data_IF_429062839062
#
_entry.id   IF_429062839062
#
_cell.length_a   1.000
_cell.length_b   1.000
_cell.length_c   1.000
_cell.angle_alpha   90.00
_cell.angle_beta   90.00
_cell.angle_gamma   90.00
#
_symmetry.space_group_name_H-M   'P 1'
#
loop_
_entity.id
_entity.type
_entity.pdbx_description
1 polymer ?
#
# COMPACT_ATOMS: atom_id res chain seq x y z
N UNK A 1 15.44 45.39 -41.59
CA UNK A 1 14.73 44.75 -41.76
C UNK A 1 14.92 43.27 -40.65
N UNK A 2 13.80 43.81 -39.92
CA UNK A 2 14.04 42.75 -38.10
C UNK A 2 13.43 41.39 -38.62
N UNK A 3 13.97 40.05 -37.99
CA UNK A 3 13.38 39.09 -38.44
C UNK A 3 12.15 39.32 -36.90
N UNK A 4 11.01 38.55 -37.27
CA UNK A 4 10.37 38.47 -36.25
C UNK A 4 10.39 36.98 -34.86
N UNK A 5 11.06 36.68 -34.06
CA UNK A 5 11.04 35.99 -33.40
C UNK A 5 10.04 35.35 -33.23
N UNK A 6 9.07 34.55 -33.44
CA UNK A 6 7.66 34.26 -33.18
C UNK A 6 8.06 33.58 -31.57
N UNK A 7 7.49 34.01 -30.39
CA UNK A 7 7.54 33.22 -28.94
C UNK A 7 6.86 31.94 -29.31
N UNK A 8 7.05 30.93 -28.89
CA UNK A 8 6.14 29.83 -28.76
C UNK A 8 5.59 29.79 -27.50
N UNK A 9 4.95 29.92 -27.44
CA UNK A 9 3.84 30.09 -25.62
C UNK A 9 3.62 28.60 -25.38
N UNK A 10 5.12 28.12 -24.76
CA UNK A 10 4.55 27.31 -23.70
C UNK A 10 3.89 26.58 -23.25
N UNK A 11 2.56 25.47 -23.37
CA UNK A 11 1.67 25.29 -22.57
C UNK A 11 2.08 24.90 -21.47
N UNK A 12 1.38 25.48 -20.27
CA UNK A 12 1.87 25.15 -18.71
C UNK A 12 1.20 24.02 -18.81
N UNK A 13 1.71 22.35 -19.22
CA UNK A 13 0.82 21.25 -18.85
C UNK A 13 0.79 21.58 -17.45
N UNK A 14 -0.30 21.22 -16.86
CA UNK A 14 -1.18 21.08 -15.50
C UNK A 14 -0.87 19.98 -14.66
N UNK A 15 0.54 20.22 -13.88
CA UNK A 15 0.36 19.59 -13.08
C UNK A 15 -0.48 18.80 -12.36
N UNK A 16 -0.47 17.07 -12.55
CA UNK A 16 -1.29 16.97 -10.98
C UNK A 16 -1.08 17.58 -9.58
N UNK A 17 -1.81 17.80 -8.75
CA UNK A 17 -1.63 18.38 -7.17
C UNK A 17 -0.67 17.28 -6.55
N UNK A 18 -0.10 17.51 -5.71
CA UNK A 18 0.69 16.42 -4.32
C UNK A 18 -0.45 16.46 -3.69
N UNK A 19 -0.17 14.95 -2.97
CA UNK A 19 -1.22 14.30 -2.40
C UNK A 19 -1.98 14.90 -1.26
N UNK A 20 -0.89 15.89 -0.64
CA UNK A 20 -1.75 16.58 0.64
C UNK A 20 -2.91 17.77 0.06
N UNK A 21 -2.50 18.31 -1.22
CA UNK A 21 -3.48 19.09 -2.25
C UNK A 21 -4.60 18.56 -2.14
N UNK A 22 -4.42 17.44 -2.72
CA UNK A 22 -5.81 16.63 -3.14
C UNK A 22 -6.24 16.33 -1.99
N UNK A 23 -5.43 15.90 -0.85
CA UNK A 23 -6.67 16.01 0.12
C UNK A 23 -7.57 17.25 0.87
N UNK A 24 -6.59 18.15 0.53
CA UNK A 24 -6.76 19.75 1.05
C UNK A 24 -8.41 20.17 0.21
N UNK A 25 -8.40 19.46 -0.85
CA UNK A 25 -9.41 20.46 -2.10
C UNK A 25 -10.47 19.37 -1.80
N UNK A 26 -10.63 17.89 -1.89
CA UNK A 26 -11.15 17.24 -1.40
C UNK A 26 -11.86 17.74 0.20
N UNK A 27 -11.60 18.11 0.89
CA UNK A 27 -11.77 18.20 2.59
C UNK A 27 -12.69 19.99 2.60
N UNK A 28 -12.15 20.45 1.15
CA UNK A 28 -12.92 21.49 0.80
C UNK A 28 -13.88 21.56 0.21
N UNK A 29 -14.08 20.43 -0.77
CA UNK A 29 -15.58 20.26 -1.58
C UNK A 29 -16.37 20.00 -0.88
N UNK A 30 -15.76 18.67 0.49
CA UNK A 30 -17.20 18.54 1.16
C UNK A 30 -17.66 19.28 2.60
N UNK A 31 -16.27 20.20 2.79
CA UNK A 31 -17.03 21.60 3.30
C UNK A 31 -17.77 22.51 2.59
N UNK A 32 -17.90 22.53 0.89
CA UNK A 32 -18.65 23.37 -0.03
C UNK A 32 -20.04 22.26 0.23
N UNK A 33 -20.18 21.04 -0.10
CA UNK A 33 -21.23 20.29 -0.28
C UNK A 33 -22.21 20.29 0.78
N UNK A 34 -21.33 20.74 1.86
CA UNK A 34 -22.33 20.64 3.45
C UNK A 34 -23.39 21.79 3.38
N UNK A 35 -23.26 22.75 2.57
CA UNK A 35 -24.36 24.03 2.41
C UNK A 35 -25.12 23.41 1.15
N UNK A 36 -25.23 21.89 0.78
CA UNK A 36 -26.23 21.49 -0.27
C UNK A 36 -26.77 20.26 0.33
N UNK A 37 -25.84 19.22 0.59
CA UNK A 37 -26.13 17.70 1.45
C UNK A 37 -26.98 18.15 2.33
N UNK A 38 -28.27 17.70 2.46
CA UNK A 38 -28.83 17.75 3.71
C UNK A 38 -28.64 17.13 4.97
N UNK A 39 -28.19 17.55 6.45
CA UNK A 39 -28.06 16.32 7.40
C UNK A 39 -28.92 15.34 7.55
N UNK A 40 -28.52 14.44 8.10
CA UNK A 40 -29.43 12.75 8.60
C UNK A 40 -29.03 12.32 9.11
N UNK A 41 -29.58 11.14 9.88
CA UNK A 41 -28.90 10.33 10.85
C UNK A 41 -29.79 9.15 10.65
N UNK A 42 -28.93 8.10 10.97
CA UNK A 42 -29.70 6.80 11.33
C UNK A 42 -29.25 6.41 13.04
N UNK A 43 -30.74 5.37 13.26
CA UNK A 43 -30.33 4.95 15.10
C UNK A 43 -28.92 3.61 14.73
N UNK A 44 -28.32 3.71 15.70
CA UNK A 44 -27.29 2.48 15.80
C UNK A 44 -27.98 1.38 16.46
N UNK A 45 -27.89 -0.07 16.07
CA UNK A 45 -28.25 -1.41 16.57
C UNK A 45 -27.20 -1.89 17.08
N UNK A 46 -27.29 -2.41 18.69
CA UNK A 46 -26.07 -3.42 18.22
C UNK A 46 -26.46 -4.76 18.05
N UNK A 47 -25.76 -5.51 16.98
CA UNK A 47 -25.63 -6.90 16.85
C UNK A 47 -24.43 -7.46 16.85
N UNK A 48 -24.69 -9.26 17.49
CA UNK A 48 -24.32 -10.07 18.34
C UNK A 48 -23.26 -10.51 16.84
N UNK A 49 -21.89 -10.93 16.99
CA UNK A 49 -21.66 -11.33 15.93
C UNK A 49 -20.82 -12.91 16.89
N UNK A 50 -20.16 -13.72 15.86
CA UNK A 50 -19.29 -15.04 16.39
C UNK A 50 -18.18 -14.39 15.97
N UNK A 51 -16.69 -14.20 16.78
CA UNK A 51 -15.30 -13.32 16.19
C UNK A 51 -14.70 -14.74 16.07
N UNK A 52 -13.75 -14.41 15.61
CA UNK A 52 -12.38 -15.03 15.35
C UNK A 52 -12.20 -16.85 16.19
N UNK A 53 -12.17 -16.19 17.00
CA UNK A 53 -11.70 -17.29 18.34
C UNK A 53 -13.25 -18.16 18.47
N UNK A 54 -14.14 -17.91 18.56
CA UNK A 54 -15.60 -18.45 18.56
C UNK A 54 -16.34 -17.58 19.88
N UNK A 55 -15.82 -16.85 20.25
CA UNK A 55 -16.50 -15.80 20.95
C UNK A 55 -17.66 -15.37 20.43
N UNK A 56 -19.04 -14.81 20.98
CA UNK A 56 -19.95 -13.67 20.63
C UNK A 56 -19.80 -12.31 21.17
N UNK A 57 -19.05 -11.47 20.73
CA UNK A 57 -18.80 -10.24 20.16
C UNK A 57 -19.97 -9.59 19.91
N UNK A 58 -19.67 -8.44 20.81
CA UNK A 58 -21.17 -7.50 19.78
C UNK A 58 -20.19 -5.98 19.19
N UNK A 59 -21.30 -5.01 18.26
CA UNK A 59 -21.13 -4.22 17.80
C UNK A 59 -21.86 -3.66 17.14
N UNK A 60 -21.74 -1.99 17.38
CA UNK A 60 -22.57 -1.10 16.94
C UNK A 60 -22.84 -1.25 15.30
N UNK A 61 -23.96 -0.99 14.31
CA UNK A 61 -24.12 -1.09 13.52
C UNK A 61 -25.15 -0.03 13.10
N UNK A 62 -25.37 0.44 11.15
CA UNK A 62 -26.43 0.97 11.49
C UNK A 62 -28.04 0.33 11.32
N UNK A 63 -28.52 0.77 11.80
CA UNK A 63 -30.26 0.46 11.78
C UNK A 63 -30.96 1.05 10.02
N UNK A 64 -31.10 0.35 9.17
CA UNK A 64 -31.03 0.82 7.45
C UNK A 64 -32.69 1.40 7.38
N UNK A 65 -33.85 0.75 8.47
CA UNK A 65 -34.92 1.67 8.92
C UNK A 65 -35.20 2.65 9.32
N UNK A 66 -33.86 3.22 10.23
CA UNK A 66 -34.47 4.27 10.39
C UNK A 66 -33.83 5.54 10.24
N UNK A 67 -33.70 6.06 8.98
CA UNK A 67 -33.07 6.97 8.77
C UNK A 67 -34.12 8.37 8.43
N UNK A 68 -33.29 8.98 8.72
CA UNK A 68 -34.36 10.50 8.95
C UNK A 68 -33.40 11.99 8.63
N UNK A 69 -34.26 12.74 8.15
CA UNK A 69 -33.59 14.04 7.75
C UNK A 69 -33.49 14.46 9.35
N UNK A 70 -32.19 15.78 9.57
CA UNK A 70 -32.67 15.78 11.08
C UNK A 70 -33.48 17.49 10.70
N UNK A 71 -33.33 18.28 11.44
CA UNK A 71 -34.25 19.30 11.70
C UNK A 71 -33.80 20.62 11.23
N UNK A 72 -32.31 20.76 11.75
CA UNK A 72 -31.03 21.24 11.46
C UNK A 72 -30.12 21.31 10.59
N UNK A 73 -29.88 21.88 9.64
CA UNK A 73 -28.66 21.45 8.17
C UNK A 73 -27.76 21.95 9.16
N UNK A 74 -26.73 21.49 9.46
CA UNK A 74 -25.10 22.23 9.60
C UNK A 74 -24.28 22.33 8.46
N UNK A 75 -24.06 23.43 8.03
CA UNK A 75 -23.29 23.91 6.99
C UNK A 75 -21.67 23.96 8.01
N UNK A 76 -20.31 23.38 7.35
CA UNK A 76 -19.19 23.48 7.87
C UNK A 76 -18.75 24.93 7.78
N UNK A 77 -18.33 25.25 8.78
CA UNK A 77 -17.55 27.14 8.57
C UNK A 77 -16.06 26.39 8.22
N UNK A 78 -15.64 27.88 7.76
CA UNK A 78 -14.22 27.64 7.30
C UNK A 78 -13.15 27.39 8.43
N UNK A 79 -13.60 27.90 9.60
CA UNK A 79 -12.82 27.40 11.21
C UNK A 79 -12.51 26.02 11.47
N UNK A 80 -14.67 25.21 10.98
CA UNK A 80 -14.24 24.07 11.22
C UNK A 80 -13.34 23.44 10.12
N UNK A 81 -13.43 23.41 8.81
CA UNK A 81 -12.62 23.28 7.73
C UNK A 81 -11.24 23.40 8.22
N UNK A 82 -10.29 24.33 8.88
CA UNK A 82 -8.75 24.27 8.68
C UNK A 82 -8.79 23.59 9.91
N UNK A 83 -9.47 23.35 10.86
CA UNK A 83 -9.30 23.07 12.49
C UNK A 83 -9.51 21.11 12.28
N UNK A 84 -10.42 20.66 10.73
CA UNK A 84 -10.55 19.09 10.36
C UNK A 84 -9.26 18.31 10.43
N UNK A 85 -8.28 18.83 9.52
CA UNK A 85 -7.14 18.85 9.57
C UNK A 85 -6.22 18.41 10.90
N UNK A 86 -6.46 18.77 11.63
CA UNK A 86 -5.51 18.53 13.26
C UNK A 86 -6.56 17.58 13.80
N UNK A 87 -7.91 17.57 14.04
CA UNK A 87 -8.83 17.16 14.47
C UNK A 87 -8.86 15.26 13.52
N UNK A 88 -8.36 15.28 12.17
CA UNK A 88 -8.08 14.38 11.54
C UNK A 88 -6.82 13.30 11.83
N UNK A 89 -5.92 14.00 12.44
CA UNK A 89 -4.71 13.45 13.19
C UNK A 89 -5.09 12.81 14.51
N UNK A 90 -5.27 14.35 14.76
CA UNK A 90 -5.98 13.35 16.48
C UNK A 90 -6.69 12.04 16.64
N UNK A 91 -7.89 11.85 15.24
CA UNK A 91 -8.50 10.46 15.52
C UNK A 91 -8.22 9.29 14.87
N UNK A 92 -7.13 9.17 14.62
CA UNK A 92 -6.05 7.55 13.94
C UNK A 92 -4.67 8.27 14.68
N UNK A 93 -3.68 8.91 15.70
CA UNK A 93 -2.71 8.83 16.44
C UNK A 93 -1.90 7.18 16.25
N UNK A 94 -2.71 6.26 16.45
CA UNK A 94 -2.27 4.86 16.92
C UNK A 94 -1.92 4.04 15.29
N UNK A 95 -2.60 4.76 14.36
CA UNK A 95 -2.78 4.55 12.98
C UNK A 95 -1.42 5.22 12.54
N UNK A 96 -1.29 6.40 12.85
CA UNK A 96 -0.23 7.18 12.07
C UNK A 96 1.16 6.67 12.78
N UNK A 97 1.41 6.49 14.03
CA UNK A 97 2.45 5.69 14.69
C UNK A 97 3.16 4.40 14.63
N UNK A 98 2.15 3.93 14.62
CA UNK A 98 2.65 2.26 14.40
C UNK A 98 2.91 2.57 12.26
N UNK A 99 2.06 3.16 11.61
CA UNK A 99 3.17 3.43 10.20
C UNK A 99 4.55 4.04 10.30
N UNK A 100 4.92 5.15 11.00
CA UNK A 100 6.22 5.48 11.71
C UNK A 100 7.15 4.56 11.99
N UNK A 101 6.88 3.95 13.01
CA UNK A 101 7.68 2.98 14.08
C UNK A 101 8.00 1.47 13.35
N UNK A 102 6.99 1.39 12.21
CA UNK A 102 7.13 -0.18 11.89
C UNK A 102 8.11 0.05 10.46
N UNK A 103 7.63 1.41 9.45
CA UNK A 103 8.53 1.37 8.39
C UNK A 103 9.67 2.24 9.10
N UNK A 104 10.37 2.57 9.98
CA UNK A 104 11.44 2.98 10.70
C UNK A 104 12.32 1.93 11.00
N UNK A 105 11.77 0.67 11.33
CA UNK A 105 12.02 -0.21 11.70
C UNK A 105 12.71 -1.07 10.60
N UNK A 106 11.78 -1.17 9.62
CA UNK A 106 12.33 -1.91 8.02
C UNK A 106 13.26 -0.72 7.79
N UNK A 107 13.30 0.17 7.83
CA UNK A 107 14.58 1.36 7.49
C UNK A 107 15.92 0.99 7.77
N UNK A 108 15.94 0.70 9.12
CA UNK A 108 17.14 -0.05 10.01
C UNK A 108 17.70 -1.58 8.97
N UNK A 109 16.61 -2.15 9.04
CA UNK A 109 16.67 -3.62 8.33
C UNK A 109 17.54 -3.08 6.72
N UNK A 110 16.84 -2.21 5.87
CA UNK A 110 17.26 -2.10 4.62
C UNK A 110 18.76 -1.67 5.20
N UNK A 111 19.19 -0.62 5.85
CA UNK A 111 20.42 -0.23 6.12
C UNK A 111 21.75 -1.36 6.25
N UNK A 112 21.30 -2.19 7.11
CA UNK A 112 22.37 -3.24 7.14
C UNK A 112 22.50 -4.31 6.03
N UNK A 113 22.06 -4.11 4.86
CA UNK A 113 21.86 -4.49 3.36
C UNK A 113 21.64 -6.20 3.00
N UNK A 114 21.29 -6.71 4.47
CA UNK A 114 20.63 -8.05 4.94
C UNK A 114 19.41 -9.00 3.62
N UNK A 115 18.60 -7.68 3.37
CA UNK A 115 17.48 -8.34 2.29
C UNK A 115 18.42 -8.04 1.13
N UNK A 116 18.92 -7.40 0.56
CA UNK A 116 19.96 -7.38 -0.79
C UNK A 116 20.71 -8.52 -0.84
N UNK A 117 21.16 -8.78 0.66
CA UNK A 117 22.58 -9.70 0.33
C UNK A 117 21.81 -11.24 0.23
N UNK A 118 20.43 -11.61 0.87
CA UNK A 118 19.85 -12.39 0.73
C UNK A 118 19.50 -12.63 -0.52
N UNK A 119 18.96 -11.66 -1.29
CA UNK A 119 18.14 -11.56 -2.68
C UNK A 119 19.45 -12.13 -3.91
N UNK A 120 20.62 -11.28 -3.52
CA UNK A 120 21.67 -11.38 -4.36
C UNK A 120 22.52 -12.88 -3.78
N UNK A 121 22.69 -13.46 -3.11
CA UNK A 121 22.63 -14.70 -3.20
C UNK A 121 22.28 -15.76 -3.70
N UNK A 122 20.59 -15.98 -3.38
CA UNK A 122 19.41 -16.38 -3.86
C UNK A 122 20.14 -16.73 -5.31
N UNK A 123 20.61 -15.23 -5.66
CA UNK A 123 20.57 -15.22 -7.39
C UNK A 123 21.83 -15.95 -8.25
N UNK A 124 22.57 -15.87 -7.19
CA UNK A 124 23.88 -16.44 -7.29
C UNK A 124 24.38 -17.97 -7.24
N UNK A 125 23.08 -18.85 -6.46
CA UNK A 125 23.22 -19.91 -5.86
C UNK A 125 22.21 -20.61 -7.51
N UNK A 126 21.47 -19.70 -7.83
CA UNK A 126 20.55 -20.26 -9.24
C UNK A 126 21.10 -20.60 -10.48
N UNK A 127 22.25 -19.53 -11.02
CA UNK A 127 23.17 -19.88 -11.80
C UNK A 127 22.32 -19.83 -13.00
N UNK A 128 22.75 -21.20 -13.46
CA UNK A 128 22.25 -21.56 -15.04
C UNK A 128 21.07 -21.96 -14.97
N UNK A 129 20.42 -22.29 -13.87
CA UNK A 129 18.72 -22.11 -13.95
C UNK A 129 18.14 -20.85 -13.92
N UNK A 130 18.17 -20.33 -15.08
CA UNK A 130 17.70 -18.96 -15.44
C UNK A 130 16.12 -19.07 -15.36
N UNK A 131 15.26 -19.80 -15.33
CA UNK A 131 13.92 -20.42 -15.70
C UNK A 131 13.26 -19.82 -14.13
N UNK A 132 13.83 -20.65 -13.02
CA UNK A 132 13.24 -20.71 -11.97
C UNK A 132 13.93 -19.36 -10.88
N UNK A 133 14.75 -18.34 -11.49
CA UNK A 133 14.61 -17.55 -10.98
C UNK A 133 13.66 -16.43 -11.00
N UNK A 134 12.77 -16.16 -12.08
CA UNK A 134 11.75 -15.62 -12.33
C UNK A 134 10.39 -16.01 -11.24
N UNK A 135 10.17 -17.21 -10.95
CA UNK A 135 8.71 -17.43 -10.00
C UNK A 135 9.50 -17.42 -8.77
N UNK A 136 10.83 -17.78 -8.35
CA UNK A 136 11.47 -18.05 -6.55
C UNK A 136 11.47 -16.37 -6.63
N UNK A 137 11.91 -15.22 -7.42
CA UNK A 137 12.05 -14.11 -7.19
C UNK A 137 10.86 -13.38 -6.73
N UNK A 138 9.63 -14.05 -7.93
CA UNK A 138 8.60 -12.98 -7.36
C UNK A 138 7.54 -13.24 -6.75
N UNK A 139 8.22 -14.62 -5.97
CA UNK A 139 7.33 -15.40 -4.64
C UNK A 139 7.84 -14.98 -3.90
N UNK A 140 9.08 -14.12 -3.57
CA UNK A 140 9.80 -13.74 -2.37
C UNK A 140 9.30 -12.45 -2.31
N UNK A 141 9.14 -11.85 -3.25
CA UNK A 141 8.80 -10.48 -3.18
C UNK A 141 7.37 -10.29 -3.25
N UNK A 142 6.05 -11.00 -3.94
CA UNK A 142 5.21 -11.45 -3.55
C UNK A 142 4.76 -11.25 -1.69
N UNK A 143 5.83 -12.37 -1.13
CA UNK A 143 5.71 -13.07 0.39
C UNK A 143 6.18 -11.71 1.52
N UNK A 144 7.15 -11.03 0.91
CA UNK A 144 7.37 -9.93 1.54
C UNK A 144 5.93 -8.40 1.33
N UNK A 145 5.66 -8.22 0.09
CA UNK A 145 4.60 -7.45 0.04
C UNK A 145 3.15 -8.10 0.79
N UNK A 146 2.93 -9.36 1.10
CA UNK A 146 2.07 -9.61 1.45
C UNK A 146 2.16 -9.85 3.32
N UNK A 147 2.89 -9.50 3.69
CA UNK A 147 3.65 -9.81 4.66
C UNK A 147 3.78 -8.64 5.66
N UNK A 148 4.88 -8.02 4.95
CA UNK A 148 5.43 -6.77 5.29
C UNK A 148 4.82 -5.49 5.22
N UNK A 149 4.33 -5.56 4.34
CA UNK A 149 4.03 -4.29 3.13
C UNK A 149 4.76 -3.78 2.64
N UNK A 150 5.75 -4.39 1.82
CA UNK A 150 6.93 -3.64 1.35
C UNK A 150 6.15 -3.37 -0.22
N UNK A 151 6.47 -2.43 -0.58
CA UNK A 151 5.94 -2.25 -2.66
C UNK A 151 6.95 -1.29 -3.00
N UNK A 152 7.13 -0.17 -2.55
CA UNK A 152 8.23 0.78 -2.98
C UNK A 152 9.41 0.24 -2.78
N UNK A 153 10.02 0.10 -1.70
CA UNK A 153 10.86 -0.36 -1.38
C UNK A 153 11.42 -1.87 -2.19
N UNK A 154 10.68 -2.07 -2.99
CA UNK A 154 10.97 -3.71 -4.06
C UNK A 154 11.85 -2.65 -5.29
N UNK A 155 11.24 -1.69 -5.85
CA UNK A 155 11.79 -1.18 -6.92
C UNK A 155 12.96 -0.52 -6.55
N UNK A 156 14.11 -0.36 -5.78
CA UNK A 156 15.44 -0.71 -5.47
C UNK A 156 15.45 -1.96 -6.25
N UNK A 157 15.01 -2.94 -6.35
CA UNK A 157 15.51 -3.92 -6.36
C UNK A 157 15.79 -4.54 -8.35
N UNK A 158 14.78 -3.18 -8.91
CA UNK A 158 15.06 -2.91 -10.38
C UNK A 158 16.86 -2.87 -11.11
N UNK A 159 17.10 -1.96 -10.40
CA UNK A 159 18.40 -1.97 -10.65
C UNK A 159 19.67 -2.98 -10.68
N UNK A 160 19.49 -3.83 -9.82
CA UNK A 160 20.36 -5.05 -9.67
C UNK A 160 19.86 -6.35 -10.32
N UNK A 161 18.34 -6.24 -10.91
CA UNK A 161 18.06 -6.94 -11.33
C UNK A 161 17.50 -7.00 -12.79
N UNK A 162 18.06 -6.24 -13.19
CA UNK A 162 17.32 -5.52 -15.01
C UNK A 162 18.34 -6.47 -16.01
N UNK A 163 19.87 -5.94 -14.70
CA UNK A 163 21.45 -6.11 -15.99
C UNK A 163 21.21 -8.10 -15.66
N UNK A 164 20.71 -8.72 -14.17
CA UNK A 164 20.94 -9.89 -14.53
C UNK A 164 19.90 -10.59 -15.45
N UNK A 165 18.56 -10.15 -15.19
CA UNK A 165 17.51 -10.63 -16.52
C UNK A 165 17.89 -10.78 -17.95
N UNK A 166 18.19 -9.50 -18.27
CA UNK A 166 18.49 -8.97 -19.48
C UNK A 166 20.15 -10.13 -20.07
N UNK A 167 20.92 -9.60 -19.08
CA UNK A 167 21.89 -10.95 -19.32
C UNK A 167 22.02 -12.27 -19.41
N UNK A 168 20.78 -12.91 -18.49
CA UNK A 168 20.16 -14.35 -18.92
C UNK A 168 19.36 -14.05 -20.28
N UNK A 169 19.37 -13.60 -21.05
CA UNK A 169 18.34 -13.42 -22.15
C UNK A 169 17.13 -13.30 -22.17
N UNK A 170 16.50 -12.82 -20.93
CA UNK A 170 15.52 -11.90 -20.82
C UNK A 170 15.55 -10.50 -21.32
N UNK A 171 13.83 -9.58 -20.70
CA UNK A 171 14.36 -8.23 -21.05
C UNK A 171 13.98 -7.64 -19.51
N UNK A 172 13.66 -5.81 -19.74
CA UNK A 172 13.60 -5.23 -18.64
C UNK A 172 12.09 -5.03 -18.22
N UNK A 173 10.60 -6.01 -19.21
CA UNK A 173 9.77 -6.49 -18.58
C UNK A 173 9.53 -7.06 -17.73
N UNK A 174 10.67 -8.45 -17.88
CA UNK A 174 10.26 -9.09 -16.95
C UNK A 174 10.82 -8.61 -15.40
N UNK A 175 11.79 -8.19 -15.52
CA UNK A 175 12.45 -7.42 -14.20
C UNK A 175 11.12 -6.45 -13.59
N UNK A 176 10.71 -5.61 -14.35
CA UNK A 176 9.23 -5.10 -13.61
C UNK A 176 8.10 -5.91 -13.23
N UNK A 177 8.18 -6.79 -14.10
CA UNK A 177 6.81 -7.58 -14.10
C UNK A 177 7.37 -8.53 -12.57
N UNK A 178 8.49 -9.27 -12.35
CA UNK A 178 8.90 -9.73 -11.07
C UNK A 178 8.59 -8.53 -10.40
N UNK A 179 9.11 -7.44 -10.24
CA UNK A 179 9.43 -6.24 -9.25
C UNK A 179 8.10 -6.12 -8.43
N UNK A 180 6.98 -5.75 -9.72
CA UNK A 180 6.28 -4.69 -9.50
C UNK A 180 5.17 -5.39 -9.50
N UNK A 181 4.38 -6.41 -10.27
CA UNK A 181 3.35 -6.89 -10.30
C UNK A 181 3.53 -8.58 -9.45
N UNK A 182 4.52 -8.87 -9.21
CA UNK A 182 4.74 -9.73 -7.43
C UNK A 182 4.40 -8.88 -6.10
N UNK A 183 5.07 -7.47 -5.94
CA UNK A 183 4.58 -6.86 -5.22
C UNK A 183 3.25 -6.76 -4.93
N UNK A 184 2.42 -6.18 -6.59
CA UNK A 184 0.98 -6.26 -5.89
C UNK A 184 0.05 -7.52 -5.91
N UNK A 185 0.96 -8.75 -6.09
CA UNK A 185 0.15 -9.88 -5.99
C UNK A 185 0.48 -9.78 -4.23
N UNK A 186 1.63 -9.90 -3.93
CA UNK A 186 1.62 -9.61 -2.73
C UNK A 186 0.43 -9.01 -1.79
N UNK A 187 0.48 -7.19 -2.00
CA UNK A 187 -0.38 -6.47 -1.46
C UNK A 187 -2.16 -7.28 -1.68
N UNK A 188 -2.66 -7.25 -2.88
CA UNK A 188 -4.04 -8.30 -3.53
C UNK A 188 -4.55 -9.42 -2.45
N UNK A 189 -2.81 -9.93 -2.32
CA UNK A 189 -3.44 -11.90 -0.88
C UNK A 189 -2.69 -10.75 0.74
N UNK A 190 -3.07 -9.74 1.32
CA UNK A 190 -1.86 -9.78 2.03
C UNK A 190 -2.59 -10.35 3.22
N UNK A 191 -1.54 -10.80 4.03
CA UNK A 191 -1.84 -11.84 5.33
C UNK A 191 -1.67 -11.40 6.66
N UNK A 192 -0.60 -10.19 6.89
CA UNK A 192 -0.07 -9.68 7.67
C UNK A 192 0.62 -7.96 7.51
N UNK A 193 -0.10 -7.94 6.53
CA UNK A 193 0.41 -6.15 5.85
C UNK A 193 -0.35 -5.33 6.79
N UNK A 194 0.35 -4.78 7.78
CA UNK A 194 -0.19 -3.61 8.71
C UNK A 194 -0.75 -2.44 7.90
N UNK A 195 0.03 -2.09 7.10
CA UNK A 195 0.08 -0.85 6.12
C UNK A 195 -1.73 -0.34 5.49
N UNK A 196 -1.92 -1.81 4.58
CA UNK A 196 -2.89 -1.94 4.12
C UNK A 196 -4.51 -2.42 4.87
N UNK A 197 -4.31 -3.76 4.84
CA UNK A 197 -5.14 -4.90 5.35
C UNK A 197 -5.60 -4.28 7.00
N UNK A 198 -4.37 -4.15 7.85
CA UNK A 198 -4.92 -3.70 8.92
C UNK A 198 -5.22 -2.76 9.42
N UNK A 199 -5.00 -1.72 8.46
CA UNK A 199 -5.61 0.11 8.48
C UNK A 199 -7.01 -0.50 8.30
N UNK A 200 -7.12 -1.25 7.19
CA UNK A 200 -8.57 -0.82 6.71
C UNK A 200 -9.35 -1.77 7.60
N UNK A 201 -9.21 -2.79 7.99
CA UNK A 201 -9.63 -3.98 9.26
C UNK A 201 -10.18 -3.06 10.04
N UNK A 202 -8.93 -2.48 10.61
CA UNK A 202 -8.90 -1.54 12.17
C UNK A 202 -9.91 -0.59 11.88
N UNK A 203 -10.20 0.27 10.93
CA UNK A 203 -11.32 1.29 10.61
C UNK A 203 -12.36 0.72 10.31
N UNK A 204 -12.79 -0.75 9.63
CA UNK A 204 -14.01 -0.92 9.64
C UNK A 204 -14.70 -2.35 11.03
N UNK A 205 -13.59 -2.37 11.96
CA UNK A 205 -14.16 -2.45 13.29
C UNK A 205 -13.96 -4.46 12.91
N UNK A 206 -12.98 -4.50 12.19
CA UNK A 206 -12.80 -5.99 12.17
C UNK A 206 -11.60 -6.45 12.65
N UNK A 207 -11.32 -6.99 13.54
CA UNK A 207 -10.13 -8.14 14.08
C UNK A 207 -9.13 -8.40 13.06
N UNK A 208 -7.85 -7.08 13.49
CA UNK A 208 -7.00 -6.95 12.58
C UNK A 208 -6.60 -8.37 11.69
N UNK A 209 -5.68 -8.86 10.60
CA UNK A 209 -5.73 -9.46 9.98
C UNK A 209 -6.57 -11.24 9.84
N UNK A 210 -8.10 -10.51 10.03
CA UNK A 210 -9.22 -11.33 9.57
C UNK A 210 -9.20 -11.97 8.75
N UNK A 211 -10.23 -13.09 8.25
CA UNK A 211 -9.82 -13.76 6.66
C UNK A 211 -8.81 -14.12 6.26
N UNK A 212 -7.79 -14.48 7.11
CA UNK A 212 -6.25 -14.69 6.93
C UNK A 212 -6.22 -16.05 5.81
N UNK A 213 -6.98 -17.32 5.69
CA UNK A 213 -7.11 -18.57 5.07
C UNK A 213 -7.76 -17.70 3.52
N UNK A 214 -8.75 -16.87 3.67
CA UNK A 214 -8.67 -16.44 1.96
C UNK A 214 -8.05 -15.66 1.75
N UNK A 215 -7.27 -14.64 2.28
CA UNK A 215 -6.09 -14.02 1.91
C UNK A 215 -4.62 -14.87 1.62
N UNK A 216 -4.46 -16.03 2.31
CA UNK A 216 -3.41 -16.83 1.78
C UNK A 216 -3.76 -17.89 0.09
N UNK A 217 -4.98 -18.09 0.01
CA UNK A 217 -5.29 -18.66 -0.79
C UNK A 217 -5.37 -17.86 -2.16
N UNK A 218 -6.09 -16.48 -1.88
CA UNK A 218 -5.98 -15.33 -2.30
C UNK A 218 -4.11 -15.18 -3.11
N UNK A 219 -3.45 -14.86 -1.90
CA UNK A 219 -2.24 -14.84 -2.60
C UNK A 219 -1.12 -15.97 -3.32
N UNK A 220 -1.61 -17.34 -3.35
CA UNK A 220 -1.23 -18.51 -4.23
C UNK A 220 -1.92 -18.26 -5.25
N UNK A 221 -3.06 -18.14 -5.21
CA UNK A 221 -3.86 -17.31 -6.66
C UNK A 221 -3.42 -16.32 -7.55
N UNK A 222 -2.81 -15.29 -6.80
CA UNK A 222 -2.33 -14.51 -7.68
C UNK A 222 -0.91 -14.25 -7.68
N UNK A 223 0.09 -14.94 -7.03
CA UNK A 223 1.31 -15.25 -7.37
C UNK A 223 1.66 -16.50 -8.36
N UNK A 224 0.70 -17.21 -8.48
CA UNK A 224 0.50 -18.71 -9.42
C UNK A 224 0.32 -17.92 -10.72
N UNK A 225 -0.86 -17.13 -10.94
CA UNK A 225 -1.23 -16.37 -11.99
C UNK A 225 0.38 -15.63 -12.92
N UNK A 226 0.54 -14.56 -11.97
CA UNK A 226 1.69 -13.88 -12.22
C UNK A 226 2.69 -14.88 -12.83
N UNK A 227 3.40 -15.54 -11.85
CA UNK A 227 4.51 -16.84 -12.38
C UNK A 227 3.70 -17.33 -13.56
N UNK A 228 3.02 -17.83 -13.95
CA UNK A 228 2.57 -18.42 -14.97
C UNK A 228 2.41 -17.61 -16.29
N UNK A 229 1.92 -16.25 -15.91
CA UNK A 229 2.44 -15.04 -17.69
C UNK A 229 4.16 -14.60 -17.32
N UNK A 230 4.68 -14.06 -16.29
CA UNK A 230 5.74 -13.73 -16.63
C UNK A 230 6.71 -15.53 -17.35
N UNK A 231 6.75 -16.63 -17.15
CA UNK A 231 7.39 -18.03 -17.16
C UNK A 231 6.89 -18.34 -18.90
N UNK A 232 5.52 -17.58 -18.94
CA UNK A 232 5.11 -17.70 -20.76
C UNK A 232 5.69 -16.60 -21.50
N UNK A 233 5.77 -15.58 -21.17
CA UNK A 233 6.48 -14.65 -21.71
C UNK A 233 8.06 -15.00 -21.44
N UNK A 234 8.94 -15.15 -20.86
CA UNK A 234 10.37 -15.29 -20.95
C UNK A 234 10.39 -16.67 -21.85
N UNK A 235 9.46 -17.77 -21.87
CA UNK A 235 9.73 -18.66 -22.68
C UNK A 235 9.23 -18.40 -24.34
N UNK A 236 8.79 -17.25 -24.61
CA UNK A 236 8.63 -16.68 -25.69
C UNK A 236 9.92 -16.02 -25.81
N UNK A 237 10.65 -15.45 -25.65
CA UNK A 237 11.82 -14.44 -25.71
C UNK A 237 13.02 -15.40 -25.82
N UNK A 238 13.06 -16.74 -25.13
CA UNK A 238 14.22 -17.55 -25.10
C UNK A 238 14.44 -18.36 -26.80
N UNK A 239 12.90 -18.62 -27.51
CA UNK A 239 12.77 -18.48 -28.73
C UNK A 239 13.38 -17.17 -29.39
N UNK A 240 12.63 -16.27 -28.64
CA UNK A 240 13.36 -15.19 -29.97
C UNK A 240 13.18 -14.21 -29.66
N UNK A 241 14.75 -13.40 -28.82
CA UNK A 241 15.01 -11.89 -27.98
C UNK A 241 14.35 -11.14 -29.13
N UNK A 242 14.23 -10.93 -30.10
CA UNK A 242 13.32 -9.59 -31.09
C UNK A 242 12.15 -9.65 -30.66
N UNK A 243 11.41 -10.47 -29.92
CA UNK A 243 9.99 -10.03 -29.75
C UNK A 243 9.69 -9.64 -28.54
N UNK A 244 10.57 -9.47 -27.63
CA UNK A 244 10.91 -8.10 -26.67
C UNK A 244 9.96 -6.74 -27.17
N UNK A 245 9.56 -6.18 -26.69
CA UNK A 245 8.94 -4.69 -26.50
C UNK A 245 9.90 -3.92 -26.44
N UNK A 246 11.45 -4.19 -25.62
CA UNK A 246 12.16 -3.29 -24.82
C UNK A 246 13.47 -3.76 -25.56
N UNK A 247 13.91 -4.02 -26.74
CA UNK A 247 14.55 -4.98 -27.36
C UNK A 247 15.73 -4.54 -27.75
N UNK A 248 15.49 -3.33 -28.36
CA UNK A 248 16.36 -2.11 -28.71
C UNK A 248 16.95 -1.59 -27.60
N UNK A 249 16.07 -1.06 -26.49
CA UNK A 249 16.55 -0.43 -25.29
C UNK A 249 17.51 -1.34 -24.32
N UNK A 250 17.26 -2.43 -24.51
CA UNK A 250 17.82 -3.26 -23.37
C UNK A 250 19.36 -3.80 -24.17
N UNK A 251 19.46 -4.01 -25.28
CA UNK A 251 20.60 -4.27 -25.93
C UNK A 251 21.72 -2.81 -25.68
N UNK A 252 21.17 -1.50 -25.95
CA UNK A 252 21.64 0.00 -25.52
C UNK A 252 21.98 -0.19 -24.03
N UNK A 253 21.48 -1.16 -22.93
CA UNK A 253 21.33 -1.00 -21.75
C UNK A 253 22.98 -1.99 -21.42
N UNK A 254 22.25 -3.03 -21.55
CA UNK A 254 23.74 -4.23 -21.84
C UNK A 254 25.00 -3.98 -22.32
N UNK A 255 25.08 -2.66 -23.07
CA UNK A 255 26.42 -2.76 -23.46
C UNK A 255 26.92 -1.87 -22.00
N UNK A 256 26.38 -0.68 -21.64
CA UNK A 256 26.45 -0.12 -20.53
C UNK A 256 26.68 -0.72 -19.57
N UNK A 257 26.02 -1.44 -18.60
CA UNK A 257 25.81 -1.54 -17.53
C UNK A 257 25.76 -3.09 -17.14
N UNK A 258 27.51 -3.70 -16.94
CA UNK A 258 27.81 -4.85 -17.04
C UNK A 258 27.22 -5.37 -15.23
N UNK A 259 27.31 -6.28 -14.61
CA UNK A 259 26.36 -6.22 -13.51
C UNK A 259 27.95 -6.64 -12.81
N UNK A 260 28.42 -5.95 -11.82
CA UNK A 260 29.43 -6.55 -10.73
C UNK A 260 28.69 -6.98 -9.96
N UNK A 261 28.71 -8.37 -9.69
CA UNK A 261 27.76 -8.71 -8.36
C UNK A 261 29.35 -8.75 -7.16
N UNK A 262 30.11 -8.33 -7.60
CA UNK A 262 31.19 -8.03 -6.30
C UNK A 262 30.97 -7.15 -5.67
N UNK A 263 30.01 -6.00 -5.88
CA UNK A 263 29.29 -4.90 -5.33
C UNK A 263 28.28 -5.25 -4.59
N UNK A 264 27.51 -6.29 -4.42
CA UNK A 264 26.60 -7.07 -3.66
C UNK A 264 27.39 -7.11 -2.28
N UNK A 265 26.21 -6.78 -1.19
CA UNK A 265 26.73 -6.49 0.08
C UNK A 265 27.26 -8.42 0.31
N UNK A 266 28.31 -9.25 1.17
CA UNK A 266 28.27 -10.63 1.59
C UNK A 266 27.06 -10.93 2.47
N UNK A 267 26.48 -12.86 2.18
CA UNK A 267 25.39 -13.08 3.05
C UNK A 267 26.54 -13.69 4.46
N UNK A 268 26.84 -12.32 5.36
CA UNK A 268 27.26 -13.06 6.26
C UNK A 268 26.59 -13.59 7.36
N UNK A 269 26.62 -14.11 8.38
CA UNK A 269 26.17 -14.75 9.57
C UNK A 269 25.17 -13.72 10.43
N UNK A 270 25.87 -12.09 10.06
CA UNK A 270 25.47 -10.93 10.78
C UNK A 270 23.80 -11.05 9.88
N UNK A 271 24.05 -10.84 8.98
CA UNK A 271 22.74 -10.67 8.21
C UNK A 271 21.71 -11.86 7.90
N UNK A 272 22.25 -13.16 8.08
CA UNK A 272 21.52 -14.07 7.99
C UNK A 272 20.28 -14.00 9.48
N UNK A 273 21.37 -13.95 10.99
CA UNK A 273 20.66 -13.47 12.15
C UNK A 273 19.80 -12.19 12.23
N UNK A 274 20.13 -11.13 11.46
CA UNK A 274 18.96 -9.90 11.24
C UNK A 274 17.56 -10.31 9.93
N UNK A 275 17.71 -11.34 8.79
CA UNK A 275 16.63 -11.73 8.56
C UNK A 275 16.12 -12.89 9.58
N UNK A 276 16.57 -13.91 9.88
CA UNK A 276 15.69 -14.31 11.03
C UNK A 276 14.93 -13.52 12.12
N UNK A 277 16.17 -12.93 13.04
CA UNK A 277 14.50 -11.48 13.17
C UNK A 277 13.69 -11.08 12.79
N UNK A 278 13.78 -10.85 11.65
CA UNK A 278 12.45 -10.18 10.81
C UNK A 278 11.59 -10.87 11.08
N UNK A 279 12.10 -12.48 10.26
CA UNK A 279 10.80 -13.48 10.49
C UNK A 279 10.57 -14.04 12.13
N UNK A 280 11.08 -13.78 13.03
CA UNK A 280 10.78 -14.26 14.27
C UNK A 280 9.59 -13.21 14.66
N UNK A 281 9.84 -11.96 13.94
CA UNK A 281 9.03 -10.77 14.70
C UNK A 281 7.76 -10.62 13.69
N UNK A 282 7.93 -11.07 12.32
CA UNK A 282 6.22 -11.61 11.74
C UNK A 282 5.82 -12.30 12.86
N UNK A 283 6.19 -13.88 12.80
CA UNK A 283 5.51 -14.63 13.83
C UNK A 283 5.08 -14.37 15.10
N UNK A 284 5.76 -13.40 15.76
CA UNK A 284 5.26 -13.05 17.49
C UNK A 284 4.21 -11.74 16.96
N UNK A 285 4.55 -11.09 16.25
CA UNK A 285 3.36 -9.99 15.67
C UNK A 285 1.79 -11.22 15.26
N UNK A 286 1.88 -12.41 14.58
CA UNK A 286 0.71 -13.12 14.00
C UNK A 286 0.62 -13.58 15.06
N UNK A 287 1.10 -13.94 16.56
CA UNK A 287 0.94 -14.79 17.49
C UNK A 287 0.62 -13.81 18.33
N UNK A 288 0.50 -12.55 18.70
CA UNK A 288 -0.18 -11.73 19.06
C UNK A 288 -1.14 -10.96 18.97
N UNK A 289 -1.68 -10.80 17.98
CA UNK A 289 -2.83 -10.85 16.90
C UNK A 289 -3.58 -11.90 16.99
N UNK A 290 -3.66 -12.96 16.66
CA UNK A 290 -4.44 -14.18 16.94
C UNK A 290 -4.84 -14.56 18.01
N UNK A 291 -3.65 -14.54 18.81
CA UNK A 291 -4.04 -15.24 20.46
C UNK A 291 -4.12 -14.10 21.90
N UNK A 292 -3.94 -12.78 21.51
CA UNK A 292 -4.40 -11.72 22.53
C UNK A 292 -4.79 -10.21 22.06
N UNK A 293 -5.30 -10.14 20.32
CA UNK A 293 -6.00 -9.25 19.81
C UNK A 293 -4.98 -8.36 19.82
N UNK A 294 -3.71 -8.06 19.30
CA UNK A 294 -2.69 -6.94 19.55
C UNK A 294 -3.68 -6.17 18.39
N UNK A 295 -3.09 -4.73 18.69
CA UNK A 295 -3.71 -3.88 17.47
C UNK A 295 -2.45 -2.57 17.57
N UNK A 296 -2.44 -1.90 16.65
CA UNK A 296 -1.97 -0.89 16.41
C UNK A 296 -0.24 -0.46 17.23
N UNK A 297 -0.98 -0.53 18.46
CA UNK A 297 0.14 0.05 19.73
C UNK A 297 0.98 -1.10 19.95
N UNK A 298 0.74 -2.66 20.08
CA UNK A 298 1.21 -3.18 20.40
C UNK A 298 2.30 -3.88 18.78
N UNK A 299 1.47 -3.66 17.99
CA UNK A 299 2.27 -3.87 16.73
C UNK A 299 3.99 -2.84 16.29
N UNK A 300 3.36 -1.39 16.87
CA UNK A 300 4.69 -0.51 16.65
C UNK A 300 5.06 -0.90 17.84
N UNK A 301 5.28 -1.15 19.10
CA UNK A 301 6.07 -1.62 19.79
C UNK A 301 7.01 -3.10 19.67
N UNK A 302 6.63 -4.34 18.90
CA UNK A 302 7.22 -5.19 18.55
C UNK A 302 8.04 -4.57 17.40
N UNK A 303 8.05 -3.83 16.26
CA UNK A 303 8.34 -3.66 15.06
C UNK A 303 9.59 -2.53 15.74
N UNK A 304 9.35 -1.54 16.77
CA UNK A 304 10.58 -0.71 17.02
C UNK A 304 11.64 -1.94 17.80
N UNK A 305 11.58 -2.62 18.81
CA UNK A 305 11.81 -3.64 19.41
C UNK A 305 12.95 -4.35 18.10
N UNK A 306 11.80 -4.53 17.24
CA UNK A 306 12.80 -5.39 16.16
C UNK A 306 13.70 -4.69 15.53
N UNK A 307 13.73 -3.63 15.70
CA UNK A 307 14.83 -2.31 14.92
C UNK A 307 16.38 -2.24 15.79
N UNK A 308 15.79 -1.79 17.07
CA UNK A 308 16.61 -1.95 17.87
C UNK A 308 17.31 -3.13 17.86
N UNK A 309 16.93 -4.73 18.01
CA UNK A 309 17.61 -5.86 18.36
C UNK A 309 18.56 -6.35 16.93
N UNK A 310 17.74 -5.62 15.62
CA UNK A 310 18.54 -5.49 14.82
C UNK A 310 19.93 -4.32 14.75
N UNK A 311 19.93 -3.59 15.02
CA UNK A 311 20.49 -2.74 15.30
C UNK A 311 22.23 -2.96 15.94
N UNK A 312 21.25 -3.67 17.46
CA UNK A 312 22.43 -4.63 18.22
C UNK A 312 23.35 -5.48 17.19
N UNK A 313 22.41 -6.60 16.78
CA UNK A 313 23.27 -7.69 15.58
C UNK A 313 24.15 -7.08 14.75
N UNK A 314 23.71 -5.79 14.23
CA UNK A 314 24.74 -4.92 13.06
C UNK A 314 25.73 -4.49 13.34
N UNK A 315 25.68 -3.62 14.27
CA UNK A 315 26.74 -2.79 14.58
C UNK A 315 27.44 -3.61 16.15
N UNK A 316 27.17 -4.83 16.52
CA UNK A 316 27.93 -5.71 17.54
C UNK A 316 28.14 -4.98 19.11
N UNK A 317 26.94 -4.43 19.39
CA UNK A 317 26.60 -3.34 20.51
C UNK A 317 25.73 -2.17 20.67
N UNK A 318 25.97 -1.69 21.74
CA UNK A 318 24.79 -0.65 21.88
C UNK A 318 25.19 0.67 21.03
N UNK A 319 24.51 0.73 19.60
CA UNK A 319 24.77 1.78 18.86
C UNK A 319 23.80 2.70 19.21
N UNK A 320 23.30 3.00 19.92
CA UNK A 320 21.63 4.15 20.79
C UNK A 320 21.84 4.96 19.52
N UNK A 321 22.81 5.83 19.26
CA UNK A 321 22.89 7.12 18.40
C UNK A 321 22.55 7.01 16.73
N UNK A 322 23.42 5.67 16.59
CA UNK A 322 22.95 5.20 15.35
C UNK A 322 21.82 5.18 15.14
N UNK A 323 21.16 3.93 16.31
CA UNK A 323 19.37 3.80 16.26
C UNK A 323 18.82 4.80 15.85
N UNK A 324 19.02 5.48 16.81
CA UNK A 324 18.02 7.29 16.62
C UNK A 324 17.90 8.16 15.46
N UNK A 325 19.15 7.69 14.92
CA UNK A 325 19.48 8.26 13.19
C UNK A 325 19.36 7.71 12.59
N UNK A 326 18.76 6.47 12.08
CA UNK A 326 18.25 6.16 11.73
C UNK A 326 16.53 5.21 11.68
N UNK A 327 16.64 5.15 12.75
CA UNK A 327 14.90 5.66 12.93
C UNK A 327 14.31 6.99 12.96
N UNK A 328 15.03 7.98 13.12
CA UNK A 328 14.69 9.31 12.30
C UNK A 328 14.82 9.66 10.87
N UNK A 329 15.68 8.74 10.19
CA UNK A 329 15.57 8.49 8.60
C UNK A 329 14.32 7.92 8.51
N UNK A 330 14.20 6.93 8.79
CA UNK A 330 13.06 6.10 8.28
C UNK A 330 11.94 6.54 8.42
N UNK A 331 11.21 7.46 9.52
CA UNK A 331 10.14 8.16 9.55
C UNK A 331 10.15 9.71 8.77
N UNK A 332 11.09 10.17 8.31
CA UNK A 332 11.63 10.73 7.33
C UNK A 332 10.82 10.58 5.92
N UNK A 333 11.27 9.61 5.70
CA UNK A 333 10.86 8.88 4.54
C UNK A 333 9.76 8.81 4.30
N UNK A 334 8.83 7.59 5.25
CA UNK A 334 7.64 7.51 5.43
C UNK A 334 6.27 8.83 5.90
N UNK A 335 7.35 9.92 6.11
CA UNK A 335 6.42 10.93 6.63
C UNK A 335 5.41 11.18 5.51
N UNK A 336 5.31 11.71 4.46
CA UNK A 336 3.89 11.78 3.25
C UNK A 336 3.02 10.91 3.85
N UNK A 337 3.13 9.41 3.67
CA UNK A 337 2.67 8.37 3.86
C UNK A 337 1.88 8.17 5.30
N UNK A 338 2.47 8.62 6.39
CA UNK A 338 1.86 8.42 7.78
C UNK A 338 0.64 9.94 7.90
N UNK A 339 1.20 10.54 7.14
CA UNK A 339 0.67 12.05 7.86
C UNK A 339 -0.51 12.03 6.27
N UNK A 340 -0.35 11.69 5.76
CA UNK A 340 -1.68 11.17 4.70
C UNK A 340 -2.79 10.42 5.17
N UNK A 341 -2.82 9.41 6.54
CA UNK A 341 -4.01 9.24 7.05
C UNK A 341 -4.64 9.78 7.03
N UNK A 342 -3.93 11.08 8.48
CA UNK A 342 -4.79 11.65 9.22
C UNK A 342 -5.52 13.14 8.04
N UNK A 343 -4.67 13.56 7.55
CA UNK A 343 -4.95 14.14 6.14
C UNK A 343 -6.39 13.85 5.28
N UNK A 344 -6.19 12.28 5.41
CA UNK A 344 -7.58 11.80 4.66
C UNK A 344 -8.36 11.53 6.12
N UNK A 345 -8.43 11.27 6.95
CA UNK A 345 -9.33 11.47 8.19
C UNK A 345 -9.93 12.73 8.27
N UNK A 346 -9.13 13.98 7.79
CA UNK A 346 -10.09 14.86 7.53
C UNK A 346 -11.01 15.41 7.12
N UNK A 347 -11.47 14.57 5.57
CA UNK A 347 -12.40 14.54 4.82
C UNK A 347 -13.93 14.07 5.45
N UNK A 348 -13.26 13.18 6.83
CA UNK A 348 -14.62 12.31 7.10
C UNK A 348 -14.94 13.22 8.69
N UNK A 349 -14.21 13.38 9.03
CA UNK A 349 -14.47 14.99 9.92
C UNK A 349 -15.31 15.82 9.52
N UNK A 350 -15.13 16.73 8.37
CA UNK A 350 -16.00 17.43 7.31
C UNK A 350 -17.24 17.13 7.25
N UNK A 351 -17.75 15.61 7.05
CA UNK A 351 -18.57 15.19 6.95
C UNK A 351 -19.52 14.15 7.82
N UNK A 352 -18.69 13.91 9.12
CA UNK A 352 -19.11 14.35 10.70
C UNK A 352 -19.75 15.39 11.13
N UNK A 353 -19.08 16.54 10.82
CA UNK A 353 -19.14 17.61 11.21
C UNK A 353 -21.16 18.22 10.62
N UNK A 354 -20.73 17.90 9.32
CA UNK A 354 -21.83 18.53 8.28
C UNK A 354 -23.08 17.28 8.61
N UNK A 355 -22.82 16.20 8.79
CA UNK A 355 -23.82 14.57 9.63
C UNK A 355 -24.83 14.66 8.37
N UNK A 356 -23.46 14.78 6.97
CA UNK A 356 -24.03 14.45 5.60
C UNK A 356 -23.90 13.04 5.47
N UNK A 357 -23.20 11.84 6.23
CA UNK A 357 -22.27 10.61 6.30
C UNK A 357 -23.61 10.16 5.86
N UNK A 358 -24.43 10.09 6.65
CA UNK A 358 -25.93 8.93 6.52
C UNK A 358 -26.96 9.42 5.59
N UNK A 359 -26.98 10.89 5.13
CA UNK A 359 -27.28 11.16 3.73
C UNK A 359 -27.07 10.43 2.21
N UNK A 360 -24.83 10.48 1.95
CA UNK A 360 -24.56 10.17 1.22
C UNK A 360 -24.83 8.41 1.18
N UNK A 361 -24.96 8.01 2.43
CA UNK A 361 -25.05 6.25 2.28
C UNK A 361 -26.36 6.02 2.08
N UNK A 362 -27.15 6.68 2.57
CA UNK A 362 -28.94 6.79 2.04
C UNK A 362 -28.97 6.70 0.27
N UNK A 363 -28.72 7.45 -0.04
CA UNK A 363 -28.12 7.57 -1.63
C UNK A 363 -27.50 6.61 -2.50
N UNK A 364 -26.52 6.06 -1.36
CA UNK A 364 -25.65 5.24 -2.24
C UNK A 364 -26.56 4.09 -2.22
N UNK A 365 -27.31 3.33 -1.08
CA UNK A 365 -27.94 2.32 -0.76
C UNK A 365 -28.99 1.98 -1.42
N UNK A 366 -29.75 3.24 -1.68
CA UNK A 366 -30.93 3.46 -3.24
C UNK A 366 -30.70 3.27 -4.51
N UNK A 367 -29.26 2.98 -4.41
CA UNK A 367 -28.74 2.70 -5.65
C UNK A 367 -28.31 1.51 -6.14
N UNK A 368 -27.42 0.95 -4.77
CA UNK A 368 -27.69 -0.30 -5.35
C UNK A 368 -28.04 -1.21 -4.50
N UNK A 369 -29.45 -0.89 -3.55
CA UNK A 369 -30.29 -2.39 -3.21
C UNK A 369 -30.92 -2.70 -4.32
N UNK A 370 -31.25 -2.10 -5.66
CA UNK A 370 -31.82 -2.51 -7.36
C UNK A 370 -31.09 -3.30 -7.74
N UNK A 371 -29.37 -3.64 -7.57
CA UNK A 371 -28.50 -4.20 -8.13
C UNK A 371 -28.70 -5.50 -7.24
N UNK A 372 -27.92 -6.73 -8.48
CA UNK A 372 -27.78 -8.00 -7.71
C UNK A 372 -26.54 -7.55 -6.49
N UNK A 373 -26.05 -8.15 -5.50
CA UNK A 373 -25.08 -8.62 -4.63
C UNK A 373 -23.71 -8.50 -5.52
N UNK A 374 -23.53 -9.53 -6.44
CA UNK A 374 -21.85 -9.10 -7.15
C UNK A 374 -22.15 -8.12 -7.70
N UNK A 375 -23.19 -7.28 -8.84
CA UNK A 375 -23.14 -6.37 -9.08
C UNK A 375 -22.94 -4.97 -8.02
N UNK A 376 -22.99 -4.81 -6.80
CA UNK A 376 -22.55 -4.20 -5.53
C UNK A 376 -21.08 -4.17 -5.92
N UNK A 377 -20.90 -5.13 -5.32
CA UNK A 377 -19.05 -5.61 -4.97
C UNK A 377 -18.70 -4.38 -6.41
N UNK A 378 -19.08 -5.72 -6.97
CA UNK A 378 -18.07 -4.54 -8.49
C UNK A 378 -18.55 -2.60 -8.86
N UNK A 379 -19.53 -2.57 -8.45
CA UNK A 379 -19.30 -1.20 -8.46
C UNK A 379 -18.42 -0.51 -7.12
N UNK A 380 -18.57 -1.13 -5.89
CA UNK A 380 -17.49 -0.73 -5.33
C UNK A 380 -16.11 -0.66 -5.56
N UNK A 381 -15.82 -1.94 -6.04
CA UNK A 381 -14.44 -2.26 -6.91
C UNK A 381 -13.95 -0.93 -7.73
N UNK A 382 -15.46 -0.90 -8.87
CA UNK A 382 -14.72 0.13 -9.87
C UNK A 382 -14.00 1.61 -9.18
N UNK A 383 -15.32 1.94 -8.05
CA UNK A 383 -15.13 3.12 -7.12
C UNK A 383 -13.68 3.05 -6.58
N UNK A 384 -13.61 2.29 -5.91
CA UNK A 384 -12.20 1.75 -4.97
C UNK A 384 -11.15 2.30 -6.09
N UNK A 385 -10.84 1.42 -7.58
CA UNK A 385 -9.68 1.67 -8.54
C UNK A 385 -9.78 3.74 -9.01
N UNK A 386 -11.17 4.00 -9.07
CA UNK A 386 -11.10 5.41 -9.16
C UNK A 386 -10.45 6.22 -7.97
N UNK A 387 -10.65 5.93 -6.99
CA UNK A 387 -10.13 6.49 -6.00
C UNK A 387 -8.77 6.73 -5.93
N UNK A 388 -8.21 5.39 -5.84
CA UNK A 388 -6.74 4.80 -5.98
C UNK A 388 -5.74 5.93 -6.88
N UNK A 389 -6.46 6.37 -8.15
CA UNK A 389 -5.98 7.69 -9.01
C UNK A 389 -5.99 8.35 -7.97
N UNK A 390 -6.66 9.16 -7.43
CA UNK A 390 -6.60 10.15 -6.85
C UNK A 390 -6.26 10.23 -5.60
N UNK A 391 -5.78 8.94 -4.78
CA UNK A 391 -5.46 8.91 -3.43
C UNK A 391 -4.21 7.75 -3.88
N UNK A 392 -3.23 7.97 -4.65
CA UNK A 392 -1.97 7.32 -4.46
C UNK A 392 -1.69 6.31 -2.88
N UNK A 393 -2.33 6.48 -2.39
CA UNK A 393 -1.42 5.89 -0.87
C UNK A 393 -2.42 5.04 -0.35
N UNK A 394 -2.04 3.59 0.19
CA UNK A 394 -3.24 2.25 -0.21
C UNK A 394 -3.64 2.87 1.76
N UNK A 395 -2.95 3.21 2.74
CA UNK A 395 -3.28 3.67 3.70
C UNK A 395 -4.17 4.90 4.00
N UNK A 396 -3.90 5.58 2.98
CA UNK A 396 -4.67 7.37 2.74
C UNK A 396 -6.07 6.99 2.27
N UNK A 397 -5.89 5.69 1.38
CA UNK A 397 -7.43 5.42 0.50
C UNK A 397 -7.99 5.03 1.72
N UNK A 398 -7.56 3.67 1.73
CA UNK A 398 -8.23 2.99 3.54
C UNK A 398 -8.99 4.05 4.49
N UNK A 399 -8.39 5.07 4.62
CA UNK A 399 -8.84 5.85 5.73
C UNK A 399 -9.94 6.98 5.61
N UNK A 400 -9.43 6.89 3.80
CA UNK A 400 -11.02 7.63 3.35
C UNK A 400 -11.95 7.53 2.91
N UNK A 401 -12.24 6.02 2.61
CA UNK A 401 -13.23 5.08 1.72
C UNK A 401 -13.74 4.16 3.23
N UNK A 402 -12.95 3.62 3.21
CA UNK A 402 -13.86 2.58 4.22
C UNK A 402 -14.05 2.62 5.66
N UNK A 403 -14.46 4.05 6.18
CA UNK A 403 -15.33 4.78 6.76
C UNK A 403 -16.73 4.45 5.96
N UNK A 404 -16.38 4.71 4.83
CA UNK A 404 -18.19 4.82 3.92
C UNK A 404 -18.49 3.25 3.46
N UNK A 405 -17.19 2.38 3.24
CA UNK A 405 -17.55 1.74 2.60
C UNK A 405 -17.75 0.40 3.42
N UNK A 406 -17.26 0.22 4.54
CA UNK A 406 -17.90 -0.86 5.65
C UNK A 406 -19.42 -0.46 6.01
N UNK A 407 -19.68 0.40 6.35
CA UNK A 407 -21.25 0.83 6.65
C UNK A 407 -22.28 0.53 5.50
N UNK A 408 -22.00 1.21 4.57
CA UNK A 408 -22.55 0.58 3.14
C UNK A 408 -22.87 -0.78 2.76
N UNK A 409 -21.65 -1.49 2.95
CA UNK A 409 -21.96 -3.44 3.00
C UNK A 409 -22.89 -3.89 4.32
N UNK A 410 -22.83 -3.34 5.03
CA UNK A 410 -23.40 -3.79 6.12
C UNK A 410 -25.23 -3.13 5.84
N UNK A 411 -25.10 -1.88 4.89
CA UNK A 411 -26.75 -1.85 4.53
C UNK A 411 -27.36 -2.65 3.28
N UNK A 412 -26.00 -2.68 2.16
CA UNK A 412 -26.10 -4.28 0.99
C UNK A 412 -26.72 -5.31 1.48
N UNK A 413 -26.33 -5.63 2.93
CA UNK A 413 -26.08 -7.25 3.09
C UNK A 413 -24.83 -8.10 2.80
N UNK A 414 -24.00 -7.03 2.28
CA UNK A 414 -22.77 -7.31 2.59
C UNK A 414 -21.96 -7.53 3.36
N UNK A 415 -20.87 -8.14 3.51
CA UNK A 415 -19.77 -7.77 4.92
C UNK A 415 -18.87 -7.08 5.11
N UNK A 416 -18.83 -6.55 6.15
CA UNK A 416 -17.69 -5.43 5.82
C UNK A 416 -16.06 -6.10 5.69
N UNK A 417 -16.06 -7.45 6.10
CA UNK A 417 -14.91 -8.19 4.99
C UNK A 417 -14.79 -7.94 3.74
N UNK A 418 -15.95 -8.18 3.36
CA UNK A 418 -16.14 -8.29 1.52
C UNK A 418 -15.36 -6.69 0.91
N UNK A 419 -16.19 -5.38 1.81
CA UNK A 419 -15.81 -4.38 1.95
C UNK A 419 -13.99 -4.06 1.84
N UNK A 420 -13.30 -4.60 2.81
CA UNK A 420 -12.27 -4.44 3.05
C UNK A 420 -11.28 -5.04 1.76
N UNK A 421 -12.02 -6.39 1.44
CA UNK A 421 -11.37 -7.35 0.22
C UNK A 421 -11.11 -6.46 -1.00
N UNK A 422 -12.13 -5.90 -1.23
CA UNK A 422 -12.62 -5.23 -2.73
C UNK A 422 -11.80 -3.89 -2.68
N UNK A 423 -11.39 -3.18 -1.54
CA UNK A 423 -10.25 -2.17 -1.19
C UNK A 423 -9.22 -2.89 -1.86
N UNK A 424 -8.62 -3.68 -1.00
CA UNK A 424 -7.18 -4.25 -0.75
C UNK A 424 -7.15 -4.84 -2.39
N UNK A 425 -7.81 -5.35 -3.16
CA UNK A 425 -7.43 -5.86 -4.48
C UNK A 425 -7.63 -5.09 -5.35
N UNK A 426 -8.43 -3.79 -4.93
CA UNK A 426 -8.18 -2.51 -6.19
C UNK A 426 -7.13 -2.06 -5.33
N UNK A 427 -6.74 -1.50 -4.45
CA UNK A 427 -5.62 -0.97 -4.32
C UNK A 427 -4.41 -1.74 -5.03
N UNK A 428 -4.30 -2.80 -5.20
CA UNK A 428 -3.25 -3.58 -5.40
C UNK A 428 -3.17 -3.54 -6.75
N UNK A 429 -3.81 -3.41 -7.32
CA UNK A 429 -4.16 -3.96 -8.91
C UNK A 429 -3.91 -2.18 -9.54
N UNK A 430 -4.26 -0.77 -9.08
CA UNK A 430 -4.43 0.03 -9.28
C UNK A 430 -2.94 0.72 -8.95
N UNK A 431 -2.03 0.72 -8.33
CA UNK A 431 -1.15 1.05 -7.39
C UNK A 431 -0.15 0.77 -8.28
N UNK A 432 0.46 -0.34 -9.32
CA UNK A 432 1.60 0.09 -10.12
C UNK A 432 1.50 0.87 -10.97
N UNK A 433 0.12 1.27 -11.31
CA UNK A 433 -0.05 2.13 -12.78
C UNK A 433 0.05 3.47 -12.15
N UNK A 434 -0.41 3.60 -10.68
CA UNK A 434 -0.49 4.57 -10.30
C UNK A 434 1.20 5.33 -10.38
N UNK A 435 1.80 4.64 -9.58
CA UNK A 435 3.02 4.74 -9.60
C UNK A 435 3.67 5.15 -10.94
N UNK A 436 3.70 4.27 -11.79
CA UNK A 436 4.28 4.48 -13.22
C UNK A 436 3.98 6.00 -13.81
N UNK A 437 2.75 6.53 -13.18
CA UNK A 437 2.54 7.61 -13.91
C UNK A 437 3.09 8.81 -12.95
N UNK A 438 3.39 8.63 -11.47
CA UNK A 438 4.14 9.36 -10.61
C UNK A 438 5.65 9.57 -11.41
N UNK A 439 5.78 8.27 -11.35
CA UNK A 439 7.85 8.65 -12.43
C UNK A 439 7.44 8.79 -13.73
N UNK A 440 6.61 8.85 -14.72
CA UNK A 440 6.59 9.25 -15.94
C UNK A 440 6.95 10.43 -16.54
N UNK A 441 7.40 11.39 -15.63
CA UNK A 441 7.99 12.49 -16.13
C UNK A 441 9.36 12.54 -17.39
N UNK A 442 9.39 13.52 -18.18
CA UNK A 442 10.10 12.62 -19.37
C UNK A 442 12.03 11.96 -19.18
N UNK A 443 11.91 12.48 -18.03
CA UNK A 443 13.55 12.26 -17.25
C UNK A 443 13.61 11.12 -16.08
N UNK A 444 12.93 10.03 -16.34
CA UNK A 444 12.92 9.04 -15.06
C UNK A 444 12.85 7.83 -15.64
N UNK A 445 12.64 7.37 -16.55
CA UNK A 445 13.60 5.33 -16.86
C UNK A 445 14.60 5.75 -16.48
N UNK A 446 15.20 6.60 -16.91
CA UNK A 446 16.66 7.05 -15.94
C UNK A 446 17.26 7.26 -14.65
N UNK A 447 16.02 8.24 -14.33
CA UNK A 447 17.14 9.01 -12.48
C UNK A 447 16.96 7.71 -11.87
N UNK A 448 15.70 6.74 -11.52
CA UNK A 448 16.22 5.89 -11.11
C UNK A 448 17.39 5.08 -10.99
N UNK A 449 17.89 5.14 -11.99
CA UNK A 449 19.30 4.65 -12.09
C UNK A 449 20.34 5.68 -11.51
N UNK A 450 20.03 7.11 -11.60
CA UNK A 450 20.86 8.32 -11.10
C UNK A 450 21.03 8.81 -9.53
N UNK A 451 20.01 8.38 -8.95
CA UNK A 451 19.60 8.57 -7.40
C UNK A 451 21.18 7.68 -6.39
N UNK A 452 21.82 6.92 -6.74
CA UNK A 452 22.56 6.13 -6.34
C UNK A 452 24.22 6.58 -6.22
N UNK A 453 24.63 8.23 -6.71
CA UNK A 453 25.77 8.13 -6.97
C UNK A 453 25.87 9.75 -6.86
N UNK A 454 24.75 10.60 -5.79
CA UNK A 454 24.94 12.11 -5.38
C UNK A 454 25.17 11.71 -3.88
#
# INVERSE_FOLDING_TARGET
MEANTGGTIKKKKLAFPKPFAVMMILALIFSILSYVIPSSSYQMTTIEYEAADGSMATREVIDPDTWALMEEDHAVSFMEYITSFIRGMEAVPDIMFCIFLSTAAFYIVNETGAIVAGVGRLIIKLGNKKFLIIPIIATIFAILGSTVGTYEELLCFIPILAPIFIGAGYDSLITIGVVMCAGAAGFAGATTNAFTLGVAQGIAGLPIFSGMQFHIVGLVVFVVTIDVILIYYAKRLEKDQTRSLMYEQDKIFAQNNAVDFSSLPEFNTTRKLILLVVLLTIAVVMYGVLTYGWYFEQLAGVFLLMGFIVTIIFKKGLAINWFCDQLVAGMKDILVGAMMVGFARSILVVMEDAQMIHTILHAAVSVLEKLPDVMAVVGQYVTQIIISYIIPSGSGQASSTIPLMAPLADLTGLTRQTAVEVYIISDALSNPFSQLQETSTPDLPWQVFHMQHG
#
